data_IF_486949207495
#
_entry.id   IF_486949207495
#
_cell.length_a   1.000
_cell.length_b   1.000
_cell.length_c   1.000
_cell.angle_alpha   90.00
_cell.angle_beta   90.00
_cell.angle_gamma   90.00
#
_symmetry.space_group_name_H-M   'P 1'
#
loop_
_entity.id
_entity.type
_entity.pdbx_description
1 polymer ?
#
# COMPACT_ATOMS: atom_id res chain seq x y z
N UNK A 1 -34.44 -43.47 16.14
CA UNK A 1 -33.28 -43.58 16.66
C UNK A 1 -31.62 -43.76 15.67
N UNK A 2 -31.72 -44.59 14.95
CA UNK A 2 -30.85 -45.07 13.52
C UNK A 2 -30.50 -43.94 12.41
N UNK A 3 -31.74 -43.15 11.92
CA UNK A 3 -31.66 -42.21 11.32
C UNK A 3 -30.94 -40.69 11.59
N UNK A 4 -30.91 -40.26 12.60
CA UNK A 4 -30.47 -38.91 13.36
C UNK A 4 -28.85 -39.61 13.17
N UNK A 5 -28.52 -40.65 13.62
CA UNK A 5 -26.71 -41.04 13.68
C UNK A 5 -26.37 -41.19 12.67
N UNK A 6 -26.80 -41.35 11.64
CA UNK A 6 -26.46 -41.48 10.05
C UNK A 6 -26.37 -39.62 9.42
N UNK A 7 -27.51 -39.25 9.95
CA UNK A 7 -27.28 -37.71 9.31
C UNK A 7 -25.77 -37.02 10.07
N UNK A 8 -26.10 -37.08 11.05
CA UNK A 8 -24.91 -37.05 11.95
C UNK A 8 -23.37 -36.82 11.72
N UNK A 9 -23.12 -38.33 11.24
CA UNK A 9 -22.43 -39.01 10.23
C UNK A 9 -22.03 -38.44 9.67
N UNK A 10 -22.74 -37.87 8.49
CA UNK A 10 -22.49 -37.68 7.03
C UNK A 10 -22.10 -35.90 7.46
N UNK A 11 -23.19 -35.09 8.44
CA UNK A 11 -22.62 -34.07 8.59
C UNK A 11 -21.18 -33.51 9.73
N UNK A 12 -20.50 -34.37 9.97
CA UNK A 12 -19.16 -34.71 10.71
C UNK A 12 -18.17 -35.04 9.31
N UNK A 13 -18.57 -36.02 8.83
CA UNK A 13 -17.37 -35.89 7.39
C UNK A 13 -17.48 -35.27 6.34
N UNK A 14 -18.87 -34.24 5.89
CA UNK A 14 -18.22 -32.79 5.27
C UNK A 14 -17.68 -31.76 5.99
N UNK A 15 -18.21 -31.63 7.53
CA UNK A 15 -17.67 -30.82 7.73
C UNK A 15 -15.45 -30.78 8.12
N UNK A 16 -15.41 -32.24 8.24
CA UNK A 16 -13.85 -32.75 8.51
C UNK A 16 -13.47 -32.48 7.12
N UNK A 17 -14.20 -32.71 5.61
CA UNK A 17 -13.70 -32.23 4.22
C UNK A 17 -13.39 -31.27 4.20
N UNK A 18 -14.41 -30.32 4.48
CA UNK A 18 -14.38 -28.51 3.96
C UNK A 18 -13.39 -28.31 4.89
N UNK A 19 -12.84 -28.93 6.57
CA UNK A 19 -11.98 -28.06 6.99
C UNK A 19 -10.75 -28.78 6.32
N UNK A 20 -10.17 -29.96 5.90
CA UNK A 20 -8.87 -30.10 4.89
C UNK A 20 -8.54 -29.70 3.93
N UNK A 21 -9.52 -29.05 3.42
CA UNK A 21 -9.26 -27.81 2.09
C UNK A 21 -8.61 -26.51 2.17
N UNK A 22 -8.35 -26.11 3.38
CA UNK A 22 -7.91 -25.08 3.61
C UNK A 22 -6.09 -25.19 3.37
N UNK A 23 -5.88 -25.74 2.39
CA UNK A 23 -4.07 -25.38 1.78
C UNK A 23 -4.01 -23.75 2.16
N UNK A 24 -3.44 -23.50 2.84
CA UNK A 24 -3.23 -21.82 3.05
C UNK A 24 -1.74 -21.73 2.16
N UNK A 25 -2.03 -21.50 0.88
CA UNK A 25 -0.81 -21.34 -0.19
C UNK A 25 -0.08 -19.69 0.65
N UNK A 26 0.96 -20.10 1.22
CA UNK A 26 1.37 -18.46 1.59
C UNK A 26 2.55 -18.47 0.84
N UNK A 27 2.88 -18.91 -0.77
CA UNK A 27 3.83 -18.51 -2.13
C UNK A 27 3.37 -19.11 -3.17
N UNK A 28 4.38 -18.53 -3.68
CA UNK A 28 3.92 -19.27 -5.65
C UNK A 28 3.57 -20.41 -5.62
N UNK A 29 2.52 -20.96 -6.13
CA UNK A 29 1.83 -21.97 -6.32
C UNK A 29 2.67 -22.86 -6.88
N UNK A 30 2.96 -24.77 -6.71
CA UNK A 30 4.00 -25.50 -7.02
C UNK A 30 3.42 -25.81 -8.90
N UNK A 31 4.60 -25.72 -9.01
CA UNK A 31 4.01 -26.78 -10.99
C UNK A 31 3.80 -27.53 -11.31
N UNK A 32 2.21 -27.62 -11.77
CA UNK A 32 1.99 -29.17 -12.31
C UNK A 32 2.25 -30.14 -13.02
N UNK A 33 3.39 -29.03 -14.22
CA UNK A 33 3.95 -29.56 -15.46
C UNK A 33 5.70 -29.02 -15.03
N UNK A 34 6.40 -29.51 -16.04
CA UNK A 34 7.56 -29.38 -16.22
C UNK A 34 8.12 -27.65 -16.13
N UNK A 35 7.18 -26.88 -17.14
CA UNK A 35 7.38 -26.04 -17.61
C UNK A 35 6.12 -25.26 -18.35
N UNK A 36 5.65 -24.13 -18.24
CA UNK A 36 4.57 -23.28 -18.41
C UNK A 36 5.06 -21.74 -18.87
N UNK A 37 6.04 -21.26 -19.76
CA UNK A 37 6.36 -20.51 -20.01
C UNK A 37 5.32 -19.25 -20.31
N UNK A 38 5.33 -17.89 -19.57
CA UNK A 38 4.41 -16.85 -19.60
C UNK A 38 3.96 -16.35 -21.09
N UNK A 39 2.96 -16.49 -21.09
CA UNK A 39 2.11 -15.96 -22.22
C UNK A 39 1.77 -14.57 -22.53
N UNK A 40 2.76 -13.32 -21.94
CA UNK A 40 2.55 -12.04 -22.00
C UNK A 40 1.88 -11.52 -22.89
N UNK A 41 1.67 -12.07 -23.80
CA UNK A 41 0.63 -11.08 -24.96
C UNK A 41 -0.77 -11.49 -24.31
N UNK A 42 -1.22 -12.28 -23.85
CA UNK A 42 -2.52 -13.21 -23.61
C UNK A 42 -3.29 -11.89 -23.05
N UNK A 43 -4.64 -12.39 -23.26
CA UNK A 43 -5.96 -11.07 -23.31
C UNK A 43 -6.62 -11.57 -21.95
N UNK A 44 -6.38 -13.12 -21.59
CA UNK A 44 -6.98 -13.79 -20.34
C UNK A 44 -6.09 -13.66 -19.37
N UNK A 45 -6.84 -13.16 -18.16
CA UNK A 45 -6.06 -13.43 -16.95
C UNK A 45 -6.49 -14.07 -16.10
N UNK A 46 -5.70 -14.65 -15.53
CA UNK A 46 -5.19 -15.97 -13.80
C UNK A 46 -4.05 -15.35 -12.90
N UNK A 47 -4.64 -16.27 -11.80
CA UNK A 47 -3.67 -16.13 -10.91
C UNK A 47 -2.03 -16.35 -11.52
N UNK A 48 -1.28 -15.44 -11.58
CA UNK A 48 -0.14 -15.53 -12.83
C UNK A 48 0.15 -15.61 -14.23
N UNK A 49 0.31 -16.26 -15.29
CA UNK A 49 -0.03 -16.04 -16.54
C UNK A 49 -0.20 -17.43 -17.09
N UNK A 50 -1.67 -17.32 -18.29
CA UNK A 50 -1.22 -18.40 -19.35
C UNK A 50 -0.31 -18.80 -19.72
N UNK A 51 -0.19 -20.19 -19.96
CA UNK A 51 0.88 -20.32 -20.49
C UNK A 51 1.02 -20.51 -22.12
N UNK A 52 2.42 -20.44 -22.96
CA UNK A 52 2.34 -20.26 -23.91
C UNK A 52 2.20 -22.15 -24.40
N UNK A 53 1.50 -21.90 -25.97
CA UNK A 53 0.65 -23.28 -26.19
C UNK A 53 1.70 -24.25 -27.26
N UNK A 54 1.62 -25.37 -27.41
CA UNK A 54 2.30 -26.49 -28.19
C UNK A 54 4.01 -26.45 -27.96
N UNK A 55 4.48 -26.18 -26.70
CA UNK A 55 6.00 -25.94 -26.81
C UNK A 55 6.83 -25.08 -27.80
N UNK A 56 6.21 -24.01 -28.08
CA UNK A 56 6.67 -23.13 -28.63
C UNK A 56 7.67 -21.85 -27.70
N UNK A 57 8.23 -22.34 -26.75
CA UNK A 57 9.15 -21.93 -26.33
C UNK A 57 10.95 -21.91 -26.27
N UNK A 58 11.62 -21.10 -26.39
CA UNK A 58 12.41 -21.50 -26.89
C UNK A 58 13.66 -21.14 -25.55
N UNK A 59 15.20 -21.58 -25.95
CA UNK A 59 16.30 -21.31 -24.71
C UNK A 59 15.97 -19.81 -23.77
N UNK A 60 15.83 -18.93 -25.01
CA UNK A 60 15.70 -17.83 -24.60
C UNK A 60 14.63 -17.33 -23.49
N UNK A 61 13.46 -18.13 -23.57
CA UNK A 61 12.41 -17.96 -22.32
C UNK A 61 13.01 -18.47 -21.17
N UNK A 62 13.81 -18.75 -21.05
CA UNK A 62 14.31 -19.12 -19.78
C UNK A 62 16.01 -18.43 -19.30
N UNK A 63 16.39 -17.59 -20.21
CA UNK A 63 17.61 -17.22 -19.94
C UNK A 63 17.29 -14.98 -20.08
N UNK A 64 18.50 -14.29 -18.85
CA UNK A 64 17.96 -13.35 -19.24
C UNK A 64 19.45 -12.82 -19.17
N UNK A 65 19.58 -11.82 -20.24
CA UNK A 65 20.95 -10.60 -19.68
C UNK A 65 20.09 -9.60 -18.41
N UNK A 66 19.45 -9.14 -18.16
CA UNK A 66 18.33 -8.46 -17.43
C UNK A 66 19.53 -7.91 -16.29
N UNK A 67 19.61 -8.85 -15.50
CA UNK A 67 20.77 -8.74 -14.08
C UNK A 67 22.55 -8.11 -14.29
N UNK A 68 22.73 -8.73 -16.10
CA UNK A 68 24.18 -8.37 -16.31
C UNK A 68 24.90 -7.37 -16.08
N UNK A 69 24.18 -6.25 -16.44
CA UNK A 69 24.54 -4.53 -16.10
C UNK A 69 23.64 -4.17 -15.20
N UNK A 70 24.18 -2.84 -14.06
CA UNK A 70 23.12 -1.77 -13.83
C UNK A 70 21.90 -1.55 -14.40
N UNK A 71 21.22 -1.34 -13.58
CA UNK A 71 19.71 -0.89 -13.81
C UNK A 71 20.20 1.14 -13.88
N UNK A 72 18.62 1.19 -14.29
CA UNK A 72 18.83 2.72 -14.28
C UNK A 72 19.07 3.50 -12.70
N UNK A 73 19.58 5.06 -12.84
CA UNK A 73 19.88 5.86 -11.73
C UNK A 73 18.74 5.97 -11.32
N UNK A 74 18.54 6.00 -9.37
CA UNK A 74 17.58 6.34 -8.94
C UNK A 74 18.00 7.94 -8.31
N UNK A 75 17.14 8.49 -7.61
CA UNK A 75 17.15 9.49 -6.55
C UNK A 75 18.06 8.85 -5.87
N UNK A 76 17.84 8.07 -5.05
CA UNK A 76 18.38 7.19 -3.55
C UNK A 76 20.29 6.67 -3.97
N UNK A 77 20.77 7.08 -5.05
CA UNK A 77 21.86 6.48 -4.71
C UNK A 77 22.13 5.28 -5.35
N UNK A 78 21.11 4.65 -6.00
CA UNK A 78 20.91 2.96 -6.45
C UNK A 78 19.97 2.52 -7.64
N UNK A 79 20.99 1.39 -8.11
CA UNK A 79 20.47 0.56 -9.26
C UNK A 79 19.66 -0.24 -9.63
N UNK A 80 18.64 -0.80 -9.79
CA UNK A 80 17.95 -1.83 -9.56
C UNK A 80 17.62 -2.54 -11.21
N UNK A 81 18.56 -3.78 -11.41
CA UNK A 81 17.80 -4.25 -12.38
C UNK A 81 17.39 -5.91 -12.19
N UNK A 82 16.14 -6.64 -12.64
CA UNK A 82 15.57 -7.35 -12.01
C UNK A 82 15.65 -8.44 -13.22
N UNK A 83 14.99 -10.00 -13.35
CA UNK A 83 15.35 -10.86 -13.72
C UNK A 83 13.77 -12.02 -12.96
N UNK A 84 12.88 -11.30 -13.24
CA UNK A 84 11.39 -11.86 -12.94
C UNK A 84 10.52 -12.51 -14.11
N UNK A 85 9.56 -12.90 -13.88
CA UNK A 85 8.30 -13.32 -14.77
C UNK A 85 7.92 -12.77 -16.28
N UNK A 86 8.06 -11.11 -15.56
CA UNK A 86 7.90 -10.37 -17.03
C UNK A 86 9.17 -10.10 -18.08
N UNK A 87 10.57 -10.39 -18.22
CA UNK A 87 11.28 -10.56 -19.11
C UNK A 87 12.20 -11.63 -18.74
N UNK A 88 11.83 -12.68 -18.20
CA UNK A 88 12.18 -13.67 -18.33
C UNK A 88 11.25 -15.03 -18.00
N UNK A 89 10.44 -15.05 -19.15
CA UNK A 89 9.00 -15.71 -18.74
C UNK A 89 8.83 -17.37 -18.57
N UNK A 90 9.95 -17.93 -18.89
CA UNK A 90 10.30 -19.28 -18.37
C UNK A 90 10.05 -19.39 -16.76
N UNK A 91 10.53 -17.95 -15.96
CA UNK A 91 9.97 -18.32 -14.65
C UNK A 91 8.87 -18.48 -14.19
N UNK A 92 7.77 -18.88 -15.07
CA UNK A 92 5.98 -18.77 -14.66
C UNK A 92 5.94 -20.24 -13.83
N UNK A 93 5.30 -20.13 -13.31
CA UNK A 93 4.91 -21.24 -12.34
C UNK A 93 6.36 -21.82 -11.32
N UNK A 94 7.58 -21.72 -11.82
CA UNK A 94 8.90 -21.97 -10.41
C UNK A 94 9.22 -21.41 -9.09
N UNK A 95 8.50 -20.17 -9.12
CA UNK A 95 8.77 -20.11 -7.87
C UNK A 95 9.70 -19.31 -7.07
N UNK A 96 10.30 -18.50 -7.98
CA UNK A 96 11.89 -18.21 -8.22
C UNK A 96 12.05 -16.89 -8.97
N UNK A 97 12.81 -15.60 -8.54
CA UNK A 97 13.23 -14.99 -9.32
C UNK A 97 14.50 -13.79 -8.81
N UNK A 98 15.06 -13.36 -9.77
CA UNK A 98 16.65 -13.01 -9.18
C UNK A 98 16.67 -11.35 -9.21
N UNK A 99 17.01 -10.49 -8.58
CA UNK A 99 17.42 -9.06 -9.07
C UNK A 99 18.88 -8.64 -8.77
N UNK A 100 19.48 -7.31 -9.13
CA UNK A 100 20.66 -6.93 -9.22
C UNK A 100 20.76 -5.63 -8.71
N UNK A 101 21.49 -4.87 -7.86
CA UNK A 101 21.19 -4.07 -6.55
C UNK A 101 22.56 -3.00 -6.91
N UNK A 102 22.68 -2.23 -7.70
CA UNK A 102 24.35 -1.39 -7.74
C UNK A 102 24.33 0.00 -6.54
N UNK A 103 25.13 0.33 -5.75
CA UNK A 103 24.82 1.22 -4.71
C UNK A 103 25.98 1.94 -5.30
N UNK A 104 25.99 3.91 -5.39
CA UNK A 104 27.05 4.74 -5.56
C UNK A 104 27.38 4.64 -4.00
N UNK A 105 28.58 5.56 -3.50
CA UNK A 105 28.94 6.09 -2.74
C UNK A 105 27.69 6.29 -1.88
N UNK A 106 27.79 6.36 -0.42
CA UNK A 106 26.76 6.47 0.55
C UNK A 106 24.91 6.17 -0.07
N UNK A 107 25.34 5.45 -1.47
CA UNK A 107 23.65 4.60 -2.00
C UNK A 107 23.04 4.00 -0.60
N UNK A 108 21.59 4.28 -1.43
CA UNK A 108 20.63 3.64 -0.02
C UNK A 108 19.79 2.93 -1.76
N UNK A 109 19.09 1.70 -0.92
CA UNK A 109 17.78 1.31 -1.30
C UNK A 109 16.98 1.05 -0.42
N UNK A 110 15.94 2.15 -0.28
CA UNK A 110 15.19 2.73 0.79
C UNK A 110 14.54 1.66 1.04
N UNK A 111 13.73 1.84 2.65
CA UNK A 111 13.01 1.32 3.24
C UNK A 111 12.02 0.70 2.25
N UNK A 112 11.82 -0.88 1.89
CA UNK A 112 10.68 -1.19 1.32
C UNK A 112 10.90 -2.26 1.92
N UNK A 113 9.57 -3.23 1.13
CA UNK A 113 8.51 -4.55 1.32
C UNK A 113 8.55 -4.98 0.05
N UNK A 114 8.69 -6.61 0.29
CA UNK A 114 8.36 -7.75 -0.70
C UNK A 114 7.03 -8.65 0.11
N UNK A 115 6.22 -8.35 -0.26
CA UNK A 115 4.28 -8.98 -0.19
C UNK A 115 4.50 -9.79 -0.34
N UNK A 116 5.16 -10.49 -1.08
CA UNK A 116 4.95 -12.00 -1.81
C UNK A 116 5.95 -12.61 -1.99
N UNK A 117 7.57 -12.53 -0.88
CA UNK A 117 8.57 -13.20 -0.95
C UNK A 117 9.21 -12.91 -0.01
N UNK A 118 10.19 -13.98 0.99
CA UNK A 118 11.06 -13.87 1.42
C UNK A 118 12.74 -13.35 0.31
N UNK A 119 13.28 -12.64 0.52
CA UNK A 119 14.43 -12.44 -0.22
C UNK A 119 15.95 -12.54 1.03
N UNK A 120 16.85 -13.08 -0.33
CA UNK A 120 18.20 -13.32 0.50
C UNK A 120 19.28 -12.61 -0.81
N UNK A 121 19.73 -12.00 -0.13
CA UNK A 121 20.87 -11.20 -0.79
C UNK A 121 22.40 -11.86 -0.52
N UNK A 122 23.40 -11.70 -1.49
CA UNK A 122 24.94 -12.24 -1.94
C UNK A 122 25.26 -10.97 -2.33
N UNK A 123 26.82 -10.49 -0.98
CA UNK A 123 27.54 -9.27 -1.76
C UNK A 123 28.65 -9.73 -2.50
N UNK A 124 28.15 -9.07 -3.76
CA UNK A 124 29.42 -9.34 -4.82
C UNK A 124 30.57 -8.60 -4.83
N UNK A 125 30.21 -7.13 -4.56
CA UNK A 125 31.20 -6.02 -4.14
C UNK A 125 30.58 -5.18 -3.12
N UNK A 126 31.89 -4.61 -2.51
CA UNK A 126 31.73 -3.25 -1.68
C UNK A 126 31.40 -4.05 0.33
N UNK A 127 30.57 -2.90 0.74
CA UNK A 127 30.51 -2.91 1.90
C UNK A 127 29.19 -1.99 2.83
N UNK A 128 28.26 -3.06 2.92
CA UNK A 128 26.60 -2.40 3.27
C UNK A 128 25.99 -2.76 4.48
N UNK A 129 25.45 -1.78 4.95
CA UNK A 129 24.78 -2.50 6.44
C UNK A 129 23.37 -2.99 5.67
N UNK A 130 23.31 -3.74 6.11
CA UNK A 130 21.79 -4.41 5.20
C UNK A 130 21.09 -5.26 7.09
N UNK A 131 19.85 -4.72 6.67
CA UNK A 131 19.05 -4.86 7.86
C UNK A 131 17.37 -4.43 8.01
N UNK A 132 16.13 -5.25 8.42
CA UNK A 132 15.10 -5.25 8.58
C UNK A 132 14.41 -4.82 10.21
N UNK A 133 12.80 -4.99 9.90
CA UNK A 133 12.32 -4.37 11.26
C UNK A 133 11.37 -5.70 11.53
N UNK A 134 11.59 -6.15 12.73
CA UNK A 134 10.23 -6.83 12.83
C UNK A 134 9.19 -6.10 13.14
N UNK A 135 7.86 -7.26 13.39
CA UNK A 135 6.84 -6.73 13.96
C UNK A 135 6.42 -5.98 15.03
N UNK A 136 7.51 -6.60 16.20
CA UNK A 136 7.83 -5.86 17.30
C UNK A 136 9.02 -4.80 17.28
N UNK A 137 8.94 -4.21 16.05
CA UNK A 137 9.97 -2.97 15.64
C UNK A 137 11.15 -3.04 16.30
N UNK A 138 11.81 -4.04 16.22
CA UNK A 138 13.39 -4.52 16.80
C UNK A 138 13.99 -4.34 15.02
N UNK A 139 15.18 -3.42 15.56
CA UNK A 139 15.79 -3.88 14.04
C UNK A 139 16.68 -4.66 14.18
N UNK A 140 16.85 -5.60 13.82
CA UNK A 140 17.83 -6.30 13.46
C UNK A 140 18.93 -6.30 12.09
N UNK A 141 19.84 -6.03 12.03
CA UNK A 141 20.98 -5.64 10.88
C UNK A 141 22.75 -6.27 10.86
N UNK A 142 23.43 -5.77 10.18
CA UNK A 142 24.42 -6.45 10.44
C UNK A 142 25.30 -5.39 9.04
N UNK A 143 26.30 -5.35 9.37
CA UNK A 143 27.74 -4.16 8.28
C UNK A 143 28.10 -6.00 7.71
N UNK A 144 27.54 -5.80 6.49
CA UNK A 144 28.07 -7.54 5.39
C UNK A 144 28.74 -7.07 4.25
N UNK A 145 29.92 -8.02 3.27
CA UNK A 145 30.65 -7.39 2.93
C UNK A 145 30.72 -9.11 1.77
N UNK A 146 31.99 -8.19 0.99
CA UNK A 146 31.98 -9.20 -0.30
C UNK A 146 32.22 -10.70 0.07
N UNK A 147 31.43 -11.47 -0.59
CA UNK A 147 31.00 -13.29 -0.30
C UNK A 147 30.06 -13.10 1.23
N UNK A 148 29.92 -12.54 1.91
CA UNK A 148 28.33 -12.52 2.52
C UNK A 148 26.78 -12.48 2.06
N UNK A 149 26.17 -13.26 2.74
CA UNK A 149 24.73 -13.14 2.54
C UNK A 149 23.73 -12.80 3.38
N UNK A 150 22.74 -11.94 3.33
CA UNK A 150 21.63 -12.02 4.64
C UNK A 150 20.53 -12.31 4.02
N UNK A 151 19.42 -12.25 4.52
CA UNK A 151 18.05 -12.97 4.13
C UNK A 151 16.92 -11.77 5.11
N UNK A 152 15.98 -11.64 4.45
CA UNK A 152 14.59 -10.26 4.46
C UNK A 152 13.97 -11.28 4.69
N UNK A 153 13.06 -11.36 5.40
CA UNK A 153 11.56 -12.13 5.96
C UNK A 153 10.50 -11.59 5.04
N UNK A 154 9.89 -12.63 4.24
CA UNK A 154 8.41 -11.96 3.65
C UNK A 154 7.82 -10.47 4.38
N UNK A 155 7.52 -9.28 3.62
CA UNK A 155 6.78 -8.77 3.92
C UNK A 155 7.20 -7.44 4.83
N UNK A 156 8.66 -7.99 5.50
CA UNK A 156 9.15 -6.96 6.42
C UNK A 156 9.82 -5.93 5.52
N UNK A 157 9.62 -4.73 6.57
CA UNK A 157 10.35 -3.59 6.11
C UNK A 157 11.72 -3.86 5.97
N UNK A 158 12.72 -3.40 5.46
CA UNK A 158 13.89 -3.16 4.72
C UNK A 158 14.53 -2.60 4.00
N UNK A 159 16.09 -2.92 4.44
CA UNK A 159 16.97 -1.49 3.47
C UNK A 159 18.63 -1.80 3.88
N UNK A 160 18.81 -1.99 2.34
CA UNK A 160 20.51 -2.05 2.20
C UNK A 160 21.00 -0.34 2.18
N UNK A 161 21.94 -0.04 2.95
CA UNK A 161 22.53 1.37 2.81
C UNK A 161 24.43 1.08 2.40
N UNK A 162 24.78 1.74 1.42
CA UNK A 162 26.35 1.64 1.38
C UNK A 162 27.36 2.34 2.26
N UNK A 163 27.59 1.64 3.16
CA UNK A 163 28.73 2.29 4.12
C UNK A 163 30.21 2.81 3.17
N UNK A 164 30.22 1.42 2.59
CA UNK A 164 31.87 1.53 1.68
C UNK A 164 32.64 3.01 1.29
N UNK A 165 33.68 2.60 1.06
CA UNK A 165 34.27 4.05 0.18
C UNK A 165 34.56 4.40 -1.22
N UNK A 166 33.72 3.08 -1.72
CA UNK A 166 33.64 3.36 -3.27
C UNK A 166 32.34 2.42 -3.60
N UNK A 167 32.13 1.91 -4.35
CA UNK A 167 30.70 1.24 -4.76
C UNK A 167 30.12 0.13 -4.26
N UNK A 168 29.23 -0.36 -4.12
CA UNK A 168 28.94 -2.05 -3.52
C UNK A 168 27.93 -2.18 -4.98
N UNK A 169 27.67 -3.44 -5.16
CA UNK A 169 26.49 -4.50 -5.46
C UNK A 169 26.44 -5.83 -4.96
N UNK A 170 24.99 -5.87 -5.02
CA UNK A 170 24.36 -7.26 -4.47
C UNK A 170 23.83 -7.66 -5.42
N UNK A 171 23.61 -8.91 -4.99
CA UNK A 171 22.67 -10.20 -5.97
C UNK A 171 21.83 -10.81 -4.90
N UNK A 172 20.47 -10.49 -6.01
CA UNK A 172 19.58 -10.83 -4.59
C UNK A 172 18.90 -11.80 -5.24
N UNK A 173 18.22 -13.31 -4.45
CA UNK A 173 16.90 -13.89 -5.22
C UNK A 173 16.01 -14.11 -4.30
N UNK A 174 14.69 -14.47 -4.94
CA UNK A 174 13.51 -14.44 -3.87
C UNK A 174 12.56 -15.69 -4.44
N UNK A 175 11.79 -15.99 -3.39
CA UNK A 175 11.06 -17.51 -3.26
C UNK A 175 9.44 -17.07 -4.46
N UNK A 176 9.48 -16.02 -5.14
CA UNK A 176 8.67 -15.22 -6.04
C UNK A 176 8.96 -15.90 -7.61
N UNK A 177 8.92 -15.73 -8.36
CA UNK A 177 8.39 -15.45 -9.60
C UNK A 177 8.17 -13.54 -10.11
N UNK A 178 7.49 -13.22 -8.78
CA UNK A 178 6.90 -12.04 -8.58
C UNK A 178 7.08 -11.48 -7.09
N UNK A 179 7.74 -11.03 -6.61
CA UNK A 179 7.87 -10.73 -5.43
C UNK A 179 7.22 -9.86 -5.33
N UNK A 180 6.78 -8.98 -5.93
CA UNK A 180 6.58 -7.26 -5.55
C UNK A 180 7.37 -6.89 -4.77
N UNK A 181 7.57 -5.37 -5.08
CA UNK A 181 7.87 -4.13 -4.42
C UNK A 181 7.13 -3.11 -3.54
N UNK A 182 7.30 -2.28 -3.12
CA UNK A 182 6.58 -1.79 -1.94
C UNK A 182 7.75 -0.97 -0.98
N UNK A 183 8.05 0.69 -2.25
CA UNK A 183 9.07 1.39 -1.16
C UNK A 183 8.04 2.39 -0.28
N UNK A 184 8.61 2.05 1.12
CA UNK A 184 7.66 3.25 1.91
C UNK A 184 7.51 4.62 1.95
N UNK A 185 8.51 5.30 1.70
CA UNK A 185 8.66 6.92 1.11
C UNK A 185 7.94 7.06 0.22
N UNK A 186 7.97 6.51 -1.03
CA UNK A 186 7.12 6.46 -2.54
C UNK A 186 5.66 6.46 -1.78
N UNK A 187 5.42 5.09 -1.08
CA UNK A 187 3.89 4.87 -0.93
C UNK A 187 3.33 5.44 -0.48
N UNK A 188 3.97 6.14 1.03
CA UNK A 188 3.09 7.05 1.49
C UNK A 188 3.15 8.34 0.91
N UNK A 189 4.14 8.79 0.60
CA UNK A 189 4.12 10.30 0.25
C UNK A 189 4.00 10.89 -1.34
N UNK A 190 4.50 9.71 -2.31
CA UNK A 190 3.81 10.14 -3.57
C UNK A 190 3.25 8.49 -4.04
N UNK A 191 2.35 8.32 -3.60
CA UNK A 191 0.80 7.20 -4.13
C UNK A 191 0.02 8.05 -5.65
N UNK A 192 -0.54 7.22 -5.70
CA UNK A 192 -0.89 7.83 -6.98
C UNK A 192 -2.70 6.61 -6.73
N UNK A 193 -4.11 7.89 -6.50
CA UNK A 193 -4.17 8.60 -6.40
C UNK A 193 -3.27 9.04 -4.53
N UNK A 194 -2.90 10.39 -4.62
CA UNK A 194 -2.31 10.28 -3.06
C UNK A 194 -3.34 10.01 -2.28
N UNK A 195 -2.67 9.95 -0.94
CA UNK A 195 -3.21 9.80 0.34
C UNK A 195 -3.30 11.17 0.95
N UNK A 196 -4.60 11.31 1.54
CA UNK A 196 -4.84 12.79 1.92
C UNK A 196 -3.62 13.12 3.09
N UNK A 197 -3.54 14.77 2.79
CA UNK A 197 -2.27 14.98 3.73
C UNK A 197 -2.36 14.73 4.62
N UNK A 198 -3.33 15.23 5.67
CA UNK A 198 -3.86 15.24 7.04
C UNK A 198 -3.23 13.85 7.24
N UNK A 199 -3.82 12.80 6.60
CA UNK A 199 -3.66 11.47 7.36
C UNK A 199 -2.36 11.32 7.46
N UNK A 200 -1.26 11.65 6.24
CA UNK A 200 0.26 11.33 6.52
C UNK A 200 0.67 11.90 7.85
N UNK A 201 0.68 13.45 7.47
CA UNK A 201 0.41 14.43 8.60
C UNK A 201 -0.02 13.67 9.96
N UNK A 202 -0.92 13.45 10.21
CA UNK A 202 -1.04 12.33 11.23
C UNK A 202 -0.25 11.59 12.04
N UNK A 203 -0.48 10.77 11.01
CA UNK A 203 0.59 8.93 10.65
C UNK A 203 2.26 9.47 11.02
N UNK A 204 2.62 10.61 10.41
CA UNK A 204 4.30 11.01 10.81
C UNK A 204 4.34 12.03 11.90
N UNK A 205 2.96 12.50 12.74
CA UNK A 205 3.16 13.06 13.40
C UNK A 205 4.06 14.60 13.28
N UNK A 206 3.70 15.14 12.23
CA UNK A 206 4.46 16.35 11.41
C UNK A 206 3.07 17.06 10.83
N UNK A 207 3.62 18.05 10.02
CA UNK A 207 2.59 18.97 9.84
C UNK A 207 2.35 18.77 8.27
N UNK A 208 1.12 19.01 7.62
CA UNK A 208 0.50 19.02 6.14
C UNK A 208 2.10 20.04 5.08
N UNK A 209 2.45 20.79 6.22
CA UNK A 209 3.52 21.97 5.20
C UNK A 209 4.78 20.93 4.86
N UNK A 210 5.25 20.12 5.83
CA UNK A 210 6.07 18.99 5.65
C UNK A 210 5.95 18.25 4.65
N UNK A 211 4.15 17.81 5.09
CA UNK A 211 4.36 16.28 3.78
C UNK A 211 4.62 16.99 2.57
N UNK A 212 4.14 17.99 2.10
CA UNK A 212 3.97 19.05 0.86
C UNK A 212 5.57 19.11 0.69
N UNK A 213 6.45 19.43 1.64
CA UNK A 213 7.78 19.23 1.58
C UNK A 213 8.46 17.90 1.20
N UNK A 214 7.99 16.69 1.54
CA UNK A 214 9.07 15.61 1.06
C UNK A 214 7.88 15.19 0.01
N UNK A 215 6.75 15.76 -0.21
CA UNK A 215 6.30 15.02 -1.93
C UNK A 215 6.94 15.87 -2.69
N UNK A 216 7.50 16.94 -2.54
CA UNK A 216 8.15 17.73 -3.62
C UNK A 216 9.59 17.76 -4.00
N UNK A 217 10.17 17.20 -2.95
CA UNK A 217 11.44 16.03 -2.99
C UNK A 217 11.22 14.82 -3.57
N UNK A 218 10.40 13.98 -3.48
CA UNK A 218 10.36 12.91 -4.00
C UNK A 218 10.01 12.52 -4.85
N UNK A 219 8.84 14.15 -5.76
CA UNK A 219 8.53 14.18 -7.13
C UNK A 219 9.89 13.91 -8.32
N UNK A 220 9.43 12.77 -9.03
CA UNK A 220 10.90 12.93 -10.34
C UNK A 220 10.47 13.98 -11.08
N UNK A 221 11.13 14.71 -11.63
CA UNK A 221 10.74 15.44 -12.94
C UNK A 221 10.03 15.67 -13.80
N UNK A 222 8.81 16.05 -14.20
CA UNK A 222 7.88 15.33 -15.37
C UNK A 222 8.67 15.58 -16.40
N UNK A 223 8.77 14.21 -16.72
CA UNK A 223 9.13 14.40 -18.63
C UNK A 223 8.17 14.77 -19.16
N UNK A 224 7.72 15.55 -19.80
CA UNK A 224 6.95 16.01 -20.90
C UNK A 224 5.69 16.31 -21.05
N UNK A 225 4.82 16.44 -19.82
CA UNK A 225 3.41 16.67 -19.80
C UNK A 225 3.07 18.64 -19.74
N UNK A 226 2.47 18.73 -21.19
CA UNK A 226 2.63 20.28 -21.32
C UNK A 226 2.29 20.99 -19.99
N UNK A 227 2.86 21.77 -19.73
CA UNK A 227 2.43 22.99 -18.72
C UNK A 227 0.92 23.38 -19.08
N UNK A 228 0.66 22.76 -18.35
CA UNK A 228 -1.38 23.05 -17.65
C UNK A 228 -2.08 22.48 -16.77
N UNK A 229 -1.85 23.81 -16.25
CA UNK A 229 -2.85 24.03 -14.83
C UNK A 229 -2.61 23.18 -13.59
N UNK A 230 -1.73 23.83 -12.81
CA UNK A 230 -1.73 23.52 -11.16
C UNK A 230 -3.01 23.35 -10.91
N UNK A 231 -3.11 22.45 -10.86
CA UNK A 231 -4.77 21.95 -10.10
C UNK A 231 -4.69 22.48 -8.41
N UNK A 232 -5.14 23.88 -7.88
CA UNK A 232 -5.21 24.03 -6.57
C UNK A 232 -6.11 23.08 -6.15
N UNK A 233 -5.43 23.08 -4.75
CA UNK A 233 -6.13 21.59 -4.12
C UNK A 233 -7.46 22.45 -3.10
N UNK A 234 -8.66 22.24 -4.24
CA UNK A 234 -9.53 22.58 -3.32
C UNK A 234 -11.05 22.15 -4.01
N UNK A 235 -11.39 21.10 -3.00
CA UNK A 235 -12.77 20.41 -3.19
C UNK A 235 -13.01 19.26 -4.21
N UNK A 236 -11.97 18.03 -3.56
CA UNK A 236 -12.64 16.38 -4.74
C UNK A 236 -14.30 16.27 -3.80
N UNK A 237 -15.38 17.06 -4.17
CA UNK A 237 -16.67 16.29 -3.90
C UNK A 237 -16.99 14.90 -4.84
N UNK A 238 -16.94 13.55 -4.34
CA UNK A 238 -17.45 12.56 -5.11
C UNK A 238 -19.04 12.20 -5.10
N UNK A 239 -19.75 12.79 -5.91
CA UNK A 239 -21.26 12.76 -6.12
C UNK A 239 -21.36 10.93 -6.75
N UNK A 240 -21.65 9.90 -5.99
CA UNK A 240 -21.69 9.02 -6.41
C UNK A 240 -23.22 8.79 -6.82
N UNK A 241 -24.05 9.08 -8.01
CA UNK A 241 -24.92 9.26 -8.81
C UNK A 241 -24.83 7.45 -8.71
N UNK A 242 -26.07 7.13 -8.50
CA UNK A 242 -26.66 5.42 -8.03
C UNK A 242 -27.79 5.75 -9.71
N UNK A 243 -27.22 5.75 -11.03
CA UNK A 243 -28.48 4.34 -12.13
C UNK A 243 -27.64 3.59 -12.95
N UNK A 244 -28.30 3.03 -13.54
CA UNK A 244 -27.40 2.35 -14.60
C UNK A 244 -26.85 2.07 -15.50
N UNK A 245 -25.70 1.40 -16.03
CA UNK A 245 -25.05 1.00 -17.40
C UNK A 245 -24.53 2.23 -17.75
N UNK A 246 -23.07 1.60 -17.99
CA UNK A 246 -22.13 1.67 -18.97
C UNK A 246 -22.04 3.16 -19.63
N UNK A 247 -20.13 3.44 -19.81
CA UNK A 247 -19.75 4.47 -20.40
C UNK A 247 -19.38 6.02 -19.48
N UNK A 248 -18.29 6.30 -18.99
CA UNK A 248 -18.18 7.75 -18.51
C UNK A 248 -17.08 8.33 -19.50
N UNK A 249 -17.58 9.32 -19.85
CA UNK A 249 -16.92 10.11 -20.45
C UNK A 249 -17.17 11.51 -19.91
N UNK A 250 -16.13 12.11 -18.96
CA UNK A 250 -15.49 13.44 -18.14
C UNK A 250 -15.70 14.65 -19.24
N UNK A 251 -16.75 15.40 -19.06
CA UNK A 251 -16.31 16.62 -19.80
C UNK A 251 -16.66 17.65 -18.31
N UNK A 252 -15.63 18.39 -18.16
CA UNK A 252 -15.52 19.36 -16.79
C UNK A 252 -15.95 20.54 -17.62
N UNK A 253 -17.22 21.29 -16.75
CA UNK A 253 -17.71 22.75 -17.14
C UNK A 253 -17.16 23.68 -16.10
N UNK A 254 -16.70 24.75 -16.37
CA UNK A 254 -15.56 25.94 -15.15
C UNK A 254 -16.57 26.60 -15.16
N UNK A 255 -17.54 26.82 -13.95
CA UNK A 255 -17.64 28.22 -13.48
C UNK A 255 -18.15 28.38 -12.04
N UNK A 256 -17.08 29.26 -11.97
CA UNK A 256 -17.09 30.14 -10.42
C UNK A 256 -18.52 30.16 -9.60
N UNK A 257 -18.10 29.79 -8.04
CA UNK A 257 -18.74 30.96 -6.99
C UNK A 257 -18.17 29.30 -6.19
N UNK A 258 -17.53 30.10 -5.08
CA UNK A 258 -17.44 29.38 -3.82
C UNK A 258 -18.60 29.94 -2.57
N UNK A 259 -19.26 28.52 -2.44
CA UNK A 259 -19.62 28.48 -0.97
C UNK A 259 -19.68 27.33 -0.44
N UNK A 260 -19.13 27.03 0.73
CA UNK A 260 -19.63 25.86 1.50
C UNK A 260 -21.04 25.72 2.09
N UNK A 261 -21.63 24.79 1.87
CA UNK A 261 -23.61 24.24 2.15
C UNK A 261 -23.42 22.73 2.79
N UNK A 262 -22.91 22.75 3.51
CA UNK A 262 -22.86 21.05 4.58
C UNK A 262 -24.56 21.07 4.58
N UNK A 263 -25.13 20.64 3.76
CA UNK A 263 -26.56 19.75 3.67
C UNK A 263 -26.65 18.37 3.94
N UNK A 264 -27.09 18.47 5.50
CA UNK A 264 -26.93 16.47 6.02
C UNK A 264 -28.69 16.39 5.58
N UNK A 265 -28.37 15.47 4.92
CA UNK A 265 -30.11 15.18 4.37
C UNK A 265 -30.20 13.72 5.13
N UNK A 266 -30.27 13.83 6.28
CA UNK A 266 -31.44 12.46 7.06
C UNK A 266 -32.34 13.15 7.21
N UNK A 267 -33.85 12.20 6.59
CA UNK A 267 -34.78 11.17 6.78
C UNK A 267 -35.26 10.80 6.37
N UNK A 268 -36.18 9.88 6.15
CA UNK A 268 -36.94 9.00 6.16
C UNK A 268 -38.40 9.81 7.55
N UNK A 269 -38.87 10.57 6.24
CA UNK A 269 -40.11 10.92 7.16
C UNK A 269 -39.95 11.53 8.46
N UNK A 270 -40.13 13.15 8.54
CA UNK A 270 -41.16 13.80 9.04
C UNK A 270 -40.87 15.16 8.83
N UNK A 271 -41.40 16.39 8.09
CA UNK A 271 -41.76 17.73 8.66
C UNK A 271 -40.88 18.56 9.84
N UNK A 272 -40.10 19.47 10.12
CA UNK A 272 -40.66 20.99 9.22
C UNK A 272 -39.21 22.17 9.21
N UNK A 273 -39.54 22.50 8.36
CA UNK A 273 -39.15 23.98 7.73
C UNK A 273 -38.29 24.62 8.89
N UNK A 274 -37.07 25.35 8.25
CA UNK A 274 -36.68 26.88 8.55
C UNK A 274 -36.21 27.43 7.50
N UNK A 275 -36.26 28.63 6.42
CA UNK A 275 -35.60 29.35 6.12
C UNK A 275 -34.62 30.46 6.64
N UNK A 276 -33.84 30.71 6.37
CA UNK A 276 -33.27 32.02 6.17
C UNK A 276 -32.14 32.75 6.01
N UNK A 277 -31.77 33.75 5.38
CA UNK A 277 -30.92 34.78 4.21
C UNK A 277 -29.48 34.99 5.07
N UNK A 278 -28.51 35.20 3.77
CA UNK A 278 -27.10 35.68 4.07
C UNK A 278 -27.31 37.28 4.66
N UNK A 279 -26.59 37.73 5.51
CA UNK A 279 -25.69 38.87 5.28
C UNK A 279 -24.60 38.79 6.31
N UNK A 280 -23.54 39.66 5.75
CA UNK A 280 -22.24 40.17 5.78
C UNK A 280 -21.50 40.22 7.49
N UNK A 281 -20.60 40.23 7.43
CA UNK A 281 -19.71 40.26 8.22
C UNK A 281 -19.06 39.97 9.72
N UNK A 282 -17.97 39.62 9.98
CA UNK A 282 -17.07 39.47 11.11
C UNK A 282 -17.22 38.86 12.21
N UNK A 283 -16.69 37.82 12.67
CA UNK A 283 -15.73 37.94 14.02
C UNK A 283 -16.86 37.54 15.36
N UNK A 284 -16.75 36.52 15.75
CA UNK A 284 -16.93 36.24 17.30
C UNK A 284 -17.36 35.07 17.77
N UNK A 285 -16.61 34.08 18.57
CA UNK A 285 -17.18 33.23 19.69
C UNK A 285 -19.00 32.30 19.72
N UNK A 286 -18.59 31.21 20.01
CA UNK A 286 -19.89 30.70 20.15
C UNK A 286 -19.99 30.44 21.94
N UNK A 287 -20.76 31.70 21.99
CA UNK A 287 -21.32 31.46 23.65
C UNK A 287 -22.52 30.34 23.30
N UNK A 288 -22.32 29.29 24.48
CA UNK A 288 -23.46 28.15 24.91
C UNK A 288 -24.89 29.03 25.76
N UNK A 289 -25.60 28.35 24.91
CA UNK A 289 -26.86 28.88 26.35
C UNK A 289 -27.87 27.67 25.95
N UNK A 290 -28.56 27.09 27.10
CA UNK A 290 -29.08 26.10 26.96
C UNK A 290 -30.66 26.33 27.51
N UNK A 291 -31.70 26.25 26.75
CA UNK A 291 -32.95 25.77 27.36
C UNK A 291 -34.14 24.62 27.17
N UNK A 292 -34.69 24.34 28.15
CA UNK A 292 -35.41 23.36 28.47
C UNK A 292 -36.78 23.10 27.54
N UNK A 293 -37.62 22.17 27.33
CA UNK A 293 -38.54 21.37 27.80
C UNK A 293 -39.24 20.28 27.12
N UNK A 294 -38.99 19.27 28.21
CA UNK A 294 -39.87 18.20 28.48
C UNK A 294 -40.19 17.59 27.00
N UNK A 295 -40.32 16.11 27.26
CA UNK A 295 -40.60 15.01 28.00
C UNK A 295 -39.71 13.62 28.19
N UNK A 296 -40.30 13.15 29.37
CA UNK A 296 -39.52 11.58 30.27
C UNK A 296 -39.81 10.28 28.97
N UNK A 297 -38.31 9.63 29.01
CA UNK A 297 -38.89 8.58 30.14
C UNK A 297 -37.13 7.88 29.78
N UNK A 298 -36.96 7.88 30.85
CA UNK A 298 -35.66 7.29 31.65
C UNK A 298 -35.56 5.53 31.99
N UNK A 299 -34.30 4.74 31.61
CA UNK A 299 -34.59 4.19 32.89
C UNK A 299 -32.74 3.60 32.87
N UNK A 300 -32.26 4.45 33.51
CA UNK A 300 -30.78 4.13 34.31
C UNK A 300 -30.83 3.28 35.33
N UNK A 301 -30.02 2.80 36.07
CA UNK A 301 -29.47 1.97 37.53
C UNK A 301 -28.68 3.34 37.74
N UNK A 302 -28.93 4.01 39.27
CA UNK A 302 -28.18 4.74 39.78
C UNK A 302 -27.55 3.76 40.76
N UNK A 303 -26.28 4.55 41.06
CA UNK A 303 -25.72 4.69 42.38
C UNK A 303 -24.61 5.55 42.67
N UNK A 304 -25.01 6.44 43.40
CA UNK A 304 -24.33 7.74 43.55
C UNK A 304 -22.56 7.76 44.51
N UNK A 305 -21.88 8.29 44.26
CA UNK A 305 -21.64 9.53 45.09
C UNK A 305 -20.54 10.63 44.69
N UNK A 306 -20.48 11.89 44.71
CA UNK A 306 -19.94 13.22 45.40
C UNK A 306 -18.63 13.10 44.86
N UNK A 307 -18.14 14.41 44.73
CA UNK A 307 -17.74 15.82 44.95
C UNK A 307 -17.35 16.46 43.63
N UNK A 308 -17.60 17.57 44.40
CA UNK A 308 -17.14 18.52 43.45
C UNK A 308 -15.78 19.70 43.94
N UNK A 309 -14.67 20.23 43.92
CA UNK A 309 -14.61 21.59 44.07
C UNK A 309 -13.67 22.53 42.96
N UNK A 310 -13.79 23.41 42.51
CA UNK A 310 -13.11 24.50 42.44
C UNK A 310 -12.24 25.53 43.11
N UNK A 311 -11.46 25.95 42.85
CA UNK A 311 -10.30 27.30 43.02
C UNK A 311 -9.08 27.93 42.83
N UNK A 312 -9.56 28.71 41.66
CA UNK A 312 -8.03 29.40 41.17
C UNK A 312 -7.50 30.24 42.41
N UNK A 313 -6.28 30.91 42.18
CA UNK A 313 -6.01 32.14 42.41
C UNK A 313 -4.27 32.28 42.00
N UNK A 314 -4.09 33.56 41.48
CA UNK A 314 -2.87 33.76 41.04
C UNK A 314 -1.85 34.45 41.64
N UNK A 315 -0.41 34.45 41.84
CA UNK A 315 0.35 35.24 42.01
C UNK A 315 1.23 35.36 40.98
#
# INVERSE_FOLDING_TARGET
>A
MASSTKNNMILLVITILTITFNSASAADPDPLQDVCVADLNSTITVNGFPCKRNFTFTPEDFASMGIARPGEPNIFGSRVAVANVFNMPGLNTQGVSMARVDFDRDGLNPPHTHPRATEIIFVKEGTLVAGFITTDNVFVNKLITKGEVFVFPRGLIHFSFNVGRGNATIIVAFNSQNPGVQVIAISMFASRPQIPEEVVARAFQTSVEEVRAIRARLALPTAGLPSGRQCDDRNMHSQYDKHDDCNMHSQCDTRDDCNMYLQYDKRDDRNMHSQYDKHDDRNMNSQYDKHEDRNMYSRYDKYEDRNMYSRYDIM
#
